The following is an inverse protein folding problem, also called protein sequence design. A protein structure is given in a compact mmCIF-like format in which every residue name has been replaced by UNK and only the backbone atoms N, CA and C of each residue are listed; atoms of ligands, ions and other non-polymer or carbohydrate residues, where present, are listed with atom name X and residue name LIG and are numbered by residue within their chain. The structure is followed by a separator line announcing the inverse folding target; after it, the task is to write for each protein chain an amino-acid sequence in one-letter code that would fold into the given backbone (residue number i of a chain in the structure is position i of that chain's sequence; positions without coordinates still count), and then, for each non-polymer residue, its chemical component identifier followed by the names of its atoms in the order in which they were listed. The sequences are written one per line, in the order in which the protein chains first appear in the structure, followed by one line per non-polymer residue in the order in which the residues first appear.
data_IF_799948154676
#
_entry.id   IF_799948154676
#
_cell.length_a   1.000
_cell.length_b   1.000
_cell.length_c   1.000
_cell.angle_alpha   90.00
_cell.angle_beta   90.00
_cell.angle_gamma   90.00
#
_symmetry.space_group_name_H-M   'P 1'
#
loop_
_entity.id
_entity.type
_entity.pdbx_description
1 polymer ?
2 non-polymer ?
3 water ?
#
# COMPACT_ATOMS: atom_id res chain seq x y z
N UNK A 11 21.52 -13.13 37.33
CA UNK A 11 22.13 -12.70 38.63
C UNK A 11 21.72 -11.26 38.93
N UNK A 12 22.60 -10.32 38.60
CA UNK A 12 22.29 -8.91 38.79
C UNK A 12 21.21 -8.54 37.79
N UNK A 13 20.19 -7.80 38.22
CA UNK A 13 19.16 -7.32 37.31
C UNK A 13 19.79 -6.14 36.58
N UNK A 14 19.80 -6.16 35.26
CA UNK A 14 20.43 -5.07 34.54
C UNK A 14 19.39 -4.24 33.82
N UNK A 15 19.73 -3.01 33.46
CA UNK A 15 18.81 -2.17 32.72
C UNK A 15 18.55 -2.89 31.38
N UNK A 16 19.60 -3.51 30.84
CA UNK A 16 19.50 -4.23 29.56
C UNK A 16 18.45 -5.34 29.63
N UNK A 17 18.43 -6.07 30.75
CA UNK A 17 17.47 -7.18 30.89
C UNK A 17 16.05 -6.62 30.99
N UNK A 18 15.85 -5.48 31.64
CA UNK A 18 14.52 -4.90 31.71
C UNK A 18 14.11 -4.48 30.28
N UNK A 19 15.05 -3.93 29.53
CA UNK A 19 14.75 -3.56 28.13
C UNK A 19 14.44 -4.80 27.27
N UNK A 20 15.10 -5.92 27.57
CA UNK A 20 14.82 -7.15 26.83
C UNK A 20 13.40 -7.61 27.15
N UNK A 21 13.02 -7.55 28.43
CA UNK A 21 11.65 -7.97 28.79
C UNK A 21 10.63 -7.03 28.17
N UNK A 22 10.93 -5.72 28.12
CA UNK A 22 10.04 -4.80 27.46
C UNK A 22 9.88 -5.18 25.98
N UNK A 23 11.00 -5.46 25.31
CA UNK A 23 10.94 -5.78 23.89
C UNK A 23 10.10 -7.04 23.62
N UNK A 24 10.20 -8.03 24.49
CA UNK A 24 9.46 -9.29 24.32
C UNK A 24 7.96 -9.07 24.56
N UNK A 25 7.65 -8.28 25.58
CA UNK A 25 6.25 -8.01 25.88
C UNK A 25 5.61 -7.22 24.73
N UNK A 26 6.36 -6.24 24.19
CA UNK A 26 5.90 -5.41 23.10
C UNK A 26 5.60 -6.24 21.86
N UNK A 27 6.47 -7.21 21.59
CA UNK A 27 6.24 -8.10 20.45
C UNK A 27 4.86 -8.76 20.56
N UNK A 28 4.55 -9.33 21.71
CA UNK A 28 3.25 -9.99 21.82
C UNK A 28 2.10 -8.97 21.82
N UNK A 29 2.31 -7.79 22.39
CA UNK A 29 1.21 -6.83 22.35
C UNK A 29 0.88 -6.44 20.92
N UNK A 30 1.89 -6.44 20.03
CA UNK A 30 1.62 -6.06 18.66
C UNK A 30 0.80 -7.11 17.94
N UNK A 31 1.00 -8.38 18.32
CA UNK A 31 0.25 -9.49 17.73
C UNK A 31 -1.22 -9.30 18.19
N UNK A 32 -1.38 -9.02 19.47
CA UNK A 32 -2.71 -8.81 20.03
C UNK A 32 -3.42 -7.66 19.33
N UNK A 33 -2.71 -6.54 19.14
CA UNK A 33 -3.25 -5.37 18.44
C UNK A 33 -3.66 -5.70 16.99
N UNK A 34 -2.80 -6.44 16.29
CA UNK A 34 -3.12 -6.81 14.91
C UNK A 34 -4.39 -7.71 14.83
N UNK A 35 -4.46 -8.71 15.70
CA UNK A 35 -5.62 -9.65 15.73
C UNK A 35 -6.88 -8.83 16.02
N UNK A 36 -6.80 -7.95 17.01
CA UNK A 36 -7.93 -7.10 17.38
C UNK A 36 -8.39 -6.20 16.23
N UNK A 37 -7.46 -5.61 15.49
CA UNK A 37 -7.83 -4.74 14.39
C UNK A 37 -8.40 -5.52 13.19
N UNK A 38 -7.85 -6.69 12.89
CA UNK A 38 -8.39 -7.49 11.79
C UNK A 38 -9.78 -8.04 12.15
N UNK A 39 -10.01 -8.40 13.41
CA UNK A 39 -11.33 -8.89 13.79
C UNK A 39 -12.32 -7.72 13.69
N UNK A 40 -11.86 -6.54 14.08
CA UNK A 40 -12.66 -5.32 14.05
C UNK A 40 -13.05 -4.93 12.62
N UNK A 41 -12.10 -5.10 11.70
CA UNK A 41 -12.35 -4.81 10.30
C UNK A 41 -13.55 -5.64 9.86
N UNK A 42 -13.53 -6.94 10.16
CA UNK A 42 -14.61 -7.83 9.78
C UNK A 42 -15.93 -7.51 10.48
N UNK A 43 -15.87 -7.17 11.77
CA UNK A 43 -17.09 -6.85 12.53
C UNK A 43 -17.70 -5.49 12.23
N UNK A 44 -16.89 -4.45 12.07
CA UNK A 44 -17.41 -3.10 11.83
C UNK A 44 -17.65 -2.77 10.36
N UNK A 45 -16.91 -3.42 9.46
CA UNK A 45 -17.03 -3.14 8.03
C UNK A 45 -17.66 -4.25 7.19
N UNK A 46 -17.04 -5.42 7.19
CA UNK A 46 -17.55 -6.55 6.42
C UNK A 46 -18.94 -7.02 6.83
N UNK A 47 -19.11 -7.52 8.05
CA UNK A 47 -20.43 -8.00 8.47
C UNK A 47 -21.56 -6.98 8.24
N UNK A 48 -21.37 -5.71 8.65
CA UNK A 48 -22.37 -4.64 8.49
C UNK A 48 -22.75 -4.34 7.05
N UNK A 50 -22.43 -6.40 4.58
CA UNK A 50 -23.04 -7.63 4.05
C UNK A 50 -24.52 -7.64 4.37
N UNK A 51 -24.86 -7.35 5.63
CA UNK A 51 -26.24 -7.32 6.07
C UNK A 51 -27.07 -6.26 5.37
N UNK A 52 -26.41 -5.19 4.95
CA UNK A 52 -27.09 -4.08 4.28
C UNK A 52 -26.78 -4.02 2.78
N UNK A 53 -26.14 -5.07 2.28
CA UNK A 53 -25.79 -5.19 0.86
C UNK A 53 -25.11 -3.95 0.28
N UNK A 54 -24.23 -3.31 1.06
CA UNK A 54 -23.52 -2.10 0.61
C UNK A 54 -22.58 -2.37 -0.57
N UNK A 56 -21.33 -6.01 -3.19
CA UNK A 56 -21.73 -7.37 -3.49
C UNK A 56 -20.97 -8.38 -2.62
N UNK A 57 -21.47 -9.60 -2.55
CA UNK A 57 -20.81 -10.61 -1.75
C UNK A 57 -19.46 -10.81 -2.39
N UNK A 58 -19.42 -10.72 -3.72
CA UNK A 58 -18.18 -10.89 -4.44
C UNK A 58 -17.15 -9.85 -3.95
N UNK A 59 -17.52 -8.58 -4.08
CA UNK A 59 -16.68 -7.44 -3.70
C UNK A 59 -16.18 -7.46 -2.25
N UNK A 60 -17.03 -7.89 -1.33
CA UNK A 60 -16.69 -7.96 0.08
C UNK A 60 -15.76 -9.12 0.32
N UNK A 61 -15.98 -10.21 -0.42
CA UNK A 61 -15.12 -11.39 -0.26
C UNK A 61 -13.74 -11.05 -0.73
N UNK A 62 -13.67 -10.21 -1.78
CA UNK A 62 -12.39 -9.82 -2.35
C UNK A 62 -11.64 -8.81 -1.48
N UNK A 63 -12.32 -8.24 -0.49
CA UNK A 63 -11.68 -7.26 0.38
C UNK A 63 -11.30 -7.82 1.76
N UNK A 64 -12.17 -8.61 2.38
CA UNK A 64 -11.87 -9.14 3.71
C UNK A 64 -11.63 -10.65 3.72
N UNK A 65 -11.88 -11.27 2.57
CA UNK A 65 -11.71 -12.71 2.45
C UNK A 65 -10.38 -13.29 2.85
N UNK A 66 -9.29 -12.67 2.40
CA UNK A 66 -7.99 -13.23 2.74
C UNK A 66 -7.54 -12.90 4.15
N UNK A 67 -7.94 -11.73 4.66
CA UNK A 67 -7.56 -11.33 6.01
C UNK A 67 -7.87 -12.42 7.01
N UNK A 68 -8.98 -13.11 6.79
CA UNK A 68 -9.38 -14.20 7.66
C UNK A 68 -8.47 -15.42 7.62
N UNK A 69 -7.59 -15.50 6.65
CA UNK A 69 -6.67 -16.62 6.64
C UNK A 69 -5.44 -16.24 7.46
N UNK A 70 -5.21 -14.94 7.64
CA UNK A 70 -4.04 -14.48 8.41
C UNK A 70 -4.22 -14.41 9.91
N UNK A 71 -5.46 -14.18 10.35
CA UNK A 71 -5.72 -14.08 11.77
C UNK A 71 -5.20 -15.28 12.57
N UNK A 72 -5.46 -16.52 12.10
CA UNK A 72 -4.96 -17.68 12.86
C UNK A 72 -3.44 -17.72 13.02
N UNK A 73 -2.71 -17.19 12.04
CA UNK A 73 -1.23 -17.20 12.10
C UNK A 73 -0.70 -16.41 13.30
N UNK A 74 -1.29 -15.25 13.52
CA UNK A 74 -0.92 -14.36 14.61
C UNK A 74 -1.46 -14.90 15.96
N UNK A 75 -2.66 -15.49 15.94
CA UNK A 75 -3.17 -16.06 17.17
C UNK A 75 -2.26 -17.16 17.61
N UNK A 76 -1.72 -17.93 16.65
CA UNK A 76 -0.81 -19.01 17.00
C UNK A 76 0.46 -18.44 17.62
N UNK A 77 1.00 -17.37 17.04
CA UNK A 77 2.24 -16.84 17.62
C UNK A 77 1.95 -16.30 19.02
N UNK A 78 0.89 -15.52 19.15
CA UNK A 78 0.53 -14.97 20.46
C UNK A 78 0.36 -16.06 21.52
N UNK A 79 -0.38 -17.11 21.17
CA UNK A 79 -0.62 -18.20 22.09
C UNK A 79 0.68 -18.81 22.58
N UNK A 80 1.63 -19.01 21.67
CA UNK A 80 2.92 -19.58 22.04
C UNK A 80 3.75 -18.65 22.93
N UNK A 81 3.74 -17.36 22.61
CA UNK A 81 4.49 -16.39 23.44
C UNK A 81 3.87 -16.30 24.82
N UNK A 82 2.54 -16.43 24.87
CA UNK A 82 1.84 -16.35 26.15
C UNK A 82 2.17 -17.57 26.98
N UNK A 83 2.13 -18.72 26.33
CA UNK A 83 2.37 -20.00 26.98
C UNK A 83 3.75 -20.17 27.62
N UNK A 84 4.76 -19.56 27.03
CA UNK A 84 6.10 -19.66 27.53
C UNK A 84 6.42 -18.73 28.70
N UNK A 85 5.58 -17.74 28.95
CA UNK A 85 5.84 -16.83 30.08
C UNK A 85 5.86 -17.55 31.41
N UNK A 86 6.75 -17.13 32.30
CA UNK A 86 6.84 -17.73 33.63
C UNK A 86 5.65 -17.14 34.41
N UNK A 87 5.35 -17.71 35.60
CA UNK A 87 4.26 -17.26 36.47
C UNK A 87 4.36 -15.77 36.80
N UNK A 88 5.59 -15.23 36.81
CA UNK A 88 5.73 -13.81 37.13
C UNK A 88 5.60 -12.89 35.90
N UNK A 89 5.22 -13.46 34.75
CA UNK A 89 5.01 -12.67 33.56
C UNK A 89 6.24 -12.47 32.68
N UNK A 90 7.42 -12.88 33.16
CA UNK A 90 8.66 -12.70 32.36
C UNK A 90 8.86 -13.85 31.38
N UNK A 91 9.75 -13.63 30.40
CA UNK A 91 10.05 -14.64 29.39
C UNK A 91 11.54 -14.90 29.28
N UNK A 92 11.94 -16.19 29.31
CA UNK A 92 13.34 -16.58 29.23
C UNK A 92 13.86 -16.53 27.78
N UNK A 93 13.22 -17.30 26.92
CA UNK A 93 13.59 -17.38 25.49
C UNK A 93 12.41 -17.28 24.57
N UNK A 94 12.57 -16.51 23.48
CA UNK A 94 11.56 -16.38 22.46
C UNK A 94 12.12 -16.90 21.12
N UNK A 95 13.42 -17.20 21.09
CA UNK A 95 14.03 -17.64 19.85
C UNK A 95 13.43 -18.86 19.18
N UNK A 96 13.38 -20.01 19.88
CA UNK A 96 12.81 -21.25 19.35
C UNK A 96 11.40 -21.08 18.81
N UNK A 97 10.58 -20.34 19.57
CA UNK A 97 9.21 -20.12 19.11
C UNK A 97 9.15 -19.35 17.78
N UNK A 98 9.96 -18.28 17.65
CA UNK A 98 9.95 -17.49 16.43
C UNK A 98 10.45 -18.32 15.25
N UNK A 99 11.58 -18.99 15.43
CA UNK A 99 12.10 -19.82 14.36
C UNK A 99 11.09 -20.90 13.92
N UNK A 100 10.39 -21.53 14.86
CA UNK A 100 9.41 -22.52 14.47
C UNK A 100 8.15 -21.97 13.83
N UNK A 101 7.81 -20.73 14.17
CA UNK A 101 6.60 -20.10 13.64
C UNK A 101 6.78 -19.48 12.26
N UNK A 102 7.97 -18.96 11.97
CA UNK A 102 8.23 -18.31 10.69
C UNK A 102 7.70 -18.92 9.38
N UNK A 103 7.79 -20.24 9.22
CA UNK A 103 7.31 -20.87 7.99
C UNK A 103 5.83 -20.54 7.65
N UNK A 104 5.01 -20.24 8.66
CA UNK A 104 3.62 -19.94 8.38
C UNK A 104 3.45 -18.62 7.67
N UNK A 105 4.49 -17.81 7.66
CA UNK A 105 4.44 -16.52 6.95
C UNK A 105 4.36 -16.73 5.44
N UNK A 106 4.47 -17.97 4.99
CA UNK A 106 4.36 -18.21 3.55
C UNK A 106 2.98 -17.69 3.06
N UNK A 107 1.96 -17.70 3.93
CA UNK A 107 0.64 -17.20 3.53
C UNK A 107 0.65 -15.71 3.20
N UNK A 108 1.66 -14.96 3.67
CA UNK A 108 1.69 -13.53 3.32
C UNK A 108 1.98 -13.34 1.82
N UNK A 109 2.58 -14.35 1.19
CA UNK A 109 2.87 -14.25 -0.24
C UNK A 109 1.56 -14.15 -1.01
N UNK A 110 0.66 -15.10 -0.74
CA UNK A 110 -0.65 -15.17 -1.37
C UNK A 110 -1.41 -13.87 -1.11
N UNK A 111 -1.42 -13.45 0.15
CA UNK A 111 -2.11 -12.23 0.55
C UNK A 111 -1.59 -10.98 -0.14
N UNK A 112 -0.29 -10.72 -0.04
CA UNK A 112 0.24 -9.52 -0.66
C UNK A 112 0.08 -9.47 -2.17
N UNK A 113 -0.05 -10.65 -2.79
CA UNK A 113 -0.20 -10.71 -4.25
C UNK A 113 -1.60 -10.30 -4.70
N UNK A 114 -2.60 -10.49 -3.85
CA UNK A 114 -3.97 -10.13 -4.22
C UNK A 114 -4.36 -8.75 -3.72
N UNK A 115 -3.42 -8.11 -3.03
CA UNK A 115 -3.66 -6.79 -2.48
C UNK A 115 -3.96 -5.74 -3.57
N UNK A 116 -3.26 -5.80 -4.70
CA UNK A 116 -3.50 -4.77 -5.76
C UNK A 116 -4.94 -4.77 -6.26
N UNK A 117 -5.50 -5.96 -6.50
CA UNK A 117 -6.89 -6.02 -6.96
C UNK A 117 -7.84 -5.41 -5.91
N UNK A 118 -7.62 -5.71 -4.62
CA UNK A 118 -8.47 -5.17 -3.56
C UNK A 118 -8.35 -3.66 -3.44
N UNK A 119 -7.13 -3.16 -3.51
CA UNK A 119 -6.91 -1.73 -3.41
C UNK A 119 -7.49 -1.01 -4.62
N UNK A 120 -7.38 -1.61 -5.80
CA UNK A 120 -7.93 -0.97 -7.00
C UNK A 120 -9.45 -0.86 -6.86
N UNK A 121 -10.07 -1.93 -6.39
CA UNK A 121 -11.52 -1.94 -6.20
C UNK A 121 -11.90 -0.92 -5.14
N UNK A 122 -11.15 -0.90 -4.05
CA UNK A 122 -11.45 0.04 -2.97
C UNK A 122 -11.32 1.50 -3.44
N UNK A 123 -10.34 1.79 -4.27
CA UNK A 123 -10.17 3.16 -4.76
C UNK A 123 -11.40 3.55 -5.58
N UNK A 124 -11.97 2.59 -6.28
CA UNK A 124 -13.12 2.90 -7.08
C UNK A 124 -14.36 3.13 -6.21
N UNK A 125 -14.52 2.30 -5.17
CA UNK A 125 -15.66 2.39 -4.26
C UNK A 125 -15.77 3.68 -3.49
N UNK A 126 -14.66 4.39 -3.28
CA UNK A 126 -14.77 5.64 -2.54
C UNK A 126 -15.54 6.67 -3.37
N UNK A 127 -15.94 6.27 -4.58
CA UNK A 127 -16.72 7.13 -5.48
C UNK A 127 -18.22 6.91 -5.25
N UNK A 128 -18.55 5.69 -4.84
CA UNK A 128 -19.93 5.29 -4.55
C UNK A 128 -20.46 6.06 -3.33
N UNK A 129 -21.66 6.65 -3.45
CA UNK A 129 -22.23 7.41 -2.34
C UNK A 129 -22.75 6.49 -1.22
N UNK A 130 -23.37 5.40 -1.63
CA UNK A 130 -23.93 4.43 -0.71
C UNK A 130 -22.89 3.96 0.31
N UNK A 131 -21.66 3.76 -0.16
CA UNK A 131 -20.58 3.33 0.72
C UNK A 131 -20.08 4.49 1.56
N UNK A 132 -19.71 5.60 0.91
CA UNK A 132 -19.20 6.76 1.63
C UNK A 132 -20.18 7.25 2.72
N UNK A 133 -21.47 7.00 2.53
CA UNK A 133 -22.42 7.37 3.58
C UNK A 133 -22.23 6.21 4.55
N UNK A 134 -20.99 5.94 4.92
CA UNK A 134 -20.65 4.82 5.82
C UNK A 134 -21.75 4.47 6.79
N UNK A 148 -9.94 2.80 9.74
CA UNK A 148 -10.15 3.42 8.43
C UNK A 148 -10.32 2.40 7.31
N UNK A 149 -11.55 2.25 6.79
CA UNK A 149 -11.82 1.28 5.73
C UNK A 149 -10.85 1.36 4.57
N UNK A 150 -10.29 2.54 4.34
CA UNK A 150 -9.35 2.75 3.24
C UNK A 150 -7.89 2.33 3.48
N UNK A 151 -7.54 2.01 4.73
CA UNK A 151 -6.14 1.63 5.01
C UNK A 151 -5.90 0.42 5.90
N UNK A 152 -6.96 -0.18 6.44
CA UNK A 152 -6.80 -1.34 7.32
C UNK A 152 -6.18 -2.50 6.54
N UNK A 153 -6.30 -2.45 5.22
CA UNK A 153 -5.72 -3.50 4.37
C UNK A 153 -4.20 -3.48 4.41
N UNK A 154 -3.63 -2.32 4.77
CA UNK A 154 -2.19 -2.20 4.85
C UNK A 154 -1.67 -2.74 6.19
N UNK A 155 -2.53 -3.00 7.18
CA UNK A 155 -2.07 -3.51 8.49
C UNK A 155 -1.16 -4.76 8.44
N UNK A 156 -1.56 -5.82 7.72
CA UNK A 156 -0.69 -7.00 7.70
C UNK A 156 0.68 -6.74 7.06
N UNK A 157 0.70 -6.09 5.90
CA UNK A 157 1.99 -5.83 5.29
C UNK A 157 2.83 -4.96 6.22
N UNK A 158 2.21 -3.97 6.86
CA UNK A 158 2.99 -3.10 7.76
C UNK A 158 3.60 -3.90 8.90
N UNK A 159 2.84 -4.88 9.38
CA UNK A 159 3.38 -5.69 10.46
C UNK A 159 4.55 -6.52 9.93
N UNK A 160 4.40 -7.16 8.77
CA UNK A 160 5.49 -7.98 8.23
C UNK A 160 6.79 -7.17 8.11
N UNK A 161 6.68 -5.98 7.55
CA UNK A 161 7.82 -5.10 7.33
C UNK A 161 8.51 -4.69 8.61
N UNK A 162 7.74 -4.67 9.70
CA UNK A 162 8.23 -4.25 11.00
C UNK A 162 8.85 -5.39 11.81
N UNK A 163 8.72 -6.64 11.37
CA UNK A 163 9.26 -7.70 12.22
C UNK A 163 10.78 -7.60 12.46
N UNK A 164 11.58 -7.30 11.40
CA UNK A 164 13.02 -7.20 11.65
C UNK A 164 13.34 -6.19 12.79
N UNK A 165 12.69 -5.03 12.74
CA UNK A 165 12.90 -3.98 13.75
C UNK A 165 12.52 -4.49 15.15
N UNK A 166 11.37 -5.15 15.24
CA UNK A 166 10.89 -5.64 16.53
C UNK A 166 11.75 -6.76 17.10
N UNK A 167 12.13 -7.72 16.25
CA UNK A 167 12.97 -8.81 16.74
C UNK A 167 14.39 -8.29 17.04
N UNK A 168 14.88 -7.31 16.28
CA UNK A 168 16.21 -6.80 16.56
C UNK A 168 16.24 -6.02 17.91
N UNK A 169 15.11 -5.42 18.27
CA UNK A 169 14.99 -4.68 19.54
C UNK A 169 15.17 -5.73 20.67
N UNK A 170 14.63 -6.95 20.51
CA UNK A 170 14.86 -7.99 21.52
C UNK A 170 16.35 -8.43 21.51
N UNK A 171 16.85 -8.66 20.29
CA UNK A 171 18.23 -9.13 20.14
C UNK A 171 19.27 -8.21 20.77
N UNK A 172 19.12 -6.89 20.58
CA UNK A 172 20.14 -6.00 21.10
C UNK A 172 20.22 -5.97 22.62
N UNK A 173 19.20 -6.44 23.30
CA UNK A 173 19.25 -6.48 24.77
C UNK A 173 19.41 -7.93 25.25
N UNK A 174 19.73 -8.83 24.33
CA UNK A 174 19.93 -10.23 24.68
C UNK A 174 21.45 -10.49 24.91
N UNK A 175 21.82 -10.95 26.11
CA UNK A 175 23.22 -11.24 26.47
C UNK A 175 23.91 -12.33 25.62
N UNK A 176 25.24 -12.27 25.53
CA UNK A 176 25.99 -13.24 24.74
C UNK A 176 25.86 -14.70 25.19
N UNK A 177 25.52 -14.93 26.45
CA UNK A 177 25.38 -16.28 26.96
C UNK A 177 23.94 -16.79 26.87
N UNK A 178 23.09 -16.06 26.15
CA UNK A 178 21.71 -16.44 26.00
C UNK A 178 21.56 -16.98 24.57
N UNK A 179 21.10 -18.24 24.41
CA UNK A 179 20.95 -18.84 23.07
C UNK A 179 19.98 -18.13 22.15
N UNK A 180 19.17 -17.23 22.71
CA UNK A 180 18.24 -16.46 21.90
C UNK A 180 19.04 -15.61 20.91
N UNK A 181 20.31 -15.28 21.21
CA UNK A 181 21.04 -14.46 20.25
C UNK A 181 21.05 -15.10 18.88
N UNK A 182 21.50 -16.35 18.79
CA UNK A 182 21.52 -17.01 17.47
C UNK A 182 20.13 -17.19 16.86
N UNK A 183 19.16 -17.58 17.67
CA UNK A 183 17.81 -17.79 17.14
C UNK A 183 17.21 -16.52 16.62
N UNK A 184 17.45 -15.41 17.32
CA UNK A 184 16.91 -14.14 16.85
C UNK A 184 17.61 -13.69 15.59
N UNK A 185 18.93 -13.83 15.55
CA UNK A 185 19.66 -13.45 14.33
C UNK A 185 19.08 -14.25 13.13
N UNK A 186 18.77 -15.52 13.37
CA UNK A 186 18.20 -16.33 12.32
C UNK A 186 16.82 -15.83 11.87
N UNK A 187 15.94 -15.58 12.84
CA UNK A 187 14.61 -15.13 12.53
C UNK A 187 14.63 -13.81 11.76
N UNK A 188 15.49 -12.90 12.21
CA UNK A 188 15.58 -11.60 11.55
C UNK A 188 16.02 -11.81 10.10
N UNK A 189 17.07 -12.59 9.88
CA UNK A 189 17.57 -12.81 8.49
C UNK A 189 16.54 -13.44 7.60
N UNK A 190 15.85 -14.44 8.14
CA UNK A 190 14.84 -15.13 7.34
C UNK A 190 13.69 -14.17 6.94
N UNK A 191 13.22 -13.37 7.88
CA UNK A 191 12.14 -12.44 7.59
C UNK A 191 12.64 -11.35 6.62
N UNK A 192 13.89 -10.93 6.76
CA UNK A 192 14.37 -9.94 5.80
C UNK A 192 14.27 -10.51 4.38
N UNK A 193 14.59 -11.80 4.23
CA UNK A 193 14.50 -12.44 2.94
C UNK A 193 13.06 -12.55 2.42
N UNK A 194 12.13 -12.82 3.32
CA UNK A 194 10.73 -12.98 2.98
C UNK A 194 10.18 -11.62 2.51
N UNK A 195 10.49 -10.58 3.28
CA UNK A 195 9.99 -9.23 2.95
C UNK A 195 10.51 -8.72 1.62
N UNK A 196 11.80 -8.92 1.39
CA UNK A 196 12.44 -8.45 0.17
C UNK A 196 11.80 -9.11 -1.04
N UNK A 197 11.53 -10.41 -0.94
CA UNK A 197 10.92 -11.15 -2.03
C UNK A 197 9.46 -10.72 -2.26
N UNK A 198 8.71 -10.58 -1.18
CA UNK A 198 7.31 -10.18 -1.31
C UNK A 198 7.25 -8.76 -1.87
N UNK A 199 8.17 -7.88 -1.47
CA UNK A 199 8.14 -6.51 -2.01
C UNK A 199 8.42 -6.51 -3.51
N UNK A 200 9.35 -7.36 -3.94
CA UNK A 200 9.69 -7.44 -5.35
C UNK A 200 8.51 -7.95 -6.16
N UNK A 201 7.86 -9.01 -5.68
CA UNK A 201 6.72 -9.59 -6.39
C UNK A 201 5.52 -8.64 -6.41
N UNK A 202 5.32 -7.93 -5.32
CA UNK A 202 4.21 -6.98 -5.20
C UNK A 202 4.40 -5.88 -6.27
N UNK A 203 5.63 -5.41 -6.42
CA UNK A 203 5.89 -4.36 -7.41
C UNK A 203 5.59 -4.85 -8.81
N UNK A 204 6.00 -6.08 -9.10
CA UNK A 204 5.74 -6.65 -10.41
C UNK A 204 4.23 -6.88 -10.64
N UNK A 205 3.54 -7.36 -9.61
CA UNK A 205 2.13 -7.66 -9.73
C UNK A 205 1.35 -6.36 -9.96
N UNK A 206 1.73 -5.29 -9.26
CA UNK A 206 1.03 -4.02 -9.44
C UNK A 206 1.14 -3.49 -10.86
N UNK A 207 2.36 -3.48 -11.39
CA UNK A 207 2.64 -3.02 -12.74
C UNK A 207 1.86 -3.86 -13.78
N UNK A 208 1.87 -5.18 -13.62
CA UNK A 208 1.17 -6.07 -14.54
C UNK A 208 -0.35 -5.86 -14.47
N UNK A 209 -0.88 -5.77 -13.26
CA UNK A 209 -2.31 -5.58 -13.02
C UNK A 209 -2.83 -4.34 -13.74
N UNK A 210 -2.16 -3.20 -13.57
CA UNK A 210 -2.68 -2.00 -14.23
C UNK A 210 -2.44 -2.01 -15.74
N UNK A 211 -1.32 -2.56 -16.20
CA UNK A 211 -1.11 -2.62 -17.66
C UNK A 211 -2.21 -3.43 -18.34
N UNK A 212 -2.66 -4.51 -17.68
CA UNK A 212 -3.69 -5.36 -18.30
C UNK A 212 -5.06 -4.70 -18.27
N UNK A 213 -5.20 -3.66 -17.45
CA UNK A 213 -6.46 -2.97 -17.32
C UNK A 213 -6.53 -1.64 -18.12
N UNK A 214 -5.46 -1.30 -18.82
CA UNK A 214 -5.49 -0.07 -19.66
C UNK A 214 -6.38 -0.34 -20.86
N UNK A 215 -7.18 0.66 -21.24
CA UNK A 215 -8.10 0.53 -22.36
C UNK A 215 -7.73 1.58 -23.39
N UNK A 216 -7.51 1.17 -24.63
CA UNK A 216 -7.11 2.06 -25.71
C UNK A 216 -8.25 2.20 -26.74
N UNK A 217 -9.13 3.17 -26.55
CA UNK A 217 -10.25 3.31 -27.48
C UNK A 217 -10.04 4.33 -28.60
N UNK A 218 -8.90 4.99 -28.59
CA UNK A 218 -8.61 5.97 -29.65
C UNK A 218 -7.24 5.75 -30.27
N UNK A 219 -7.11 6.18 -31.52
CA UNK A 219 -5.87 6.02 -32.27
C UNK A 219 -4.61 6.60 -31.65
N UNK A 220 -3.52 5.85 -31.84
CA UNK A 220 -2.22 6.26 -31.35
C UNK A 220 -2.01 6.30 -29.85
N UNK A 221 -2.89 5.63 -29.10
CA UNK A 221 -2.75 5.64 -27.65
C UNK A 221 -1.86 4.52 -27.14
N UNK A 222 -1.64 3.50 -27.96
CA UNK A 222 -0.76 2.41 -27.54
C UNK A 222 0.68 2.95 -27.61
N UNK A 223 1.58 2.42 -26.78
CA UNK A 223 2.97 2.85 -26.78
C UNK A 223 3.81 1.68 -26.27
N UNK A 224 4.90 1.39 -26.97
CA UNK A 224 5.76 0.27 -26.57
C UNK A 224 6.42 0.50 -25.22
N UNK A 225 6.51 1.76 -24.79
CA UNK A 225 7.12 2.06 -23.53
C UNK A 225 6.24 1.53 -22.41
N UNK A 226 4.93 1.52 -22.62
CA UNK A 226 4.06 0.97 -21.58
C UNK A 226 4.31 -0.54 -21.52
N UNK A 227 4.28 -1.18 -22.67
CA UNK A 227 4.48 -2.64 -22.79
C UNK A 227 5.78 -3.11 -22.14
N UNK A 228 6.85 -2.35 -22.35
CA UNK A 228 8.15 -2.70 -21.80
C UNK A 228 8.32 -2.32 -20.35
N UNK A 229 7.34 -1.63 -19.75
CA UNK A 229 7.49 -1.23 -18.36
C UNK A 229 7.40 -2.41 -17.41
N UNK A 230 8.29 -2.40 -16.43
CA UNK A 230 8.32 -3.44 -15.42
C UNK A 230 8.20 -2.78 -14.08
N UNK A 231 8.24 -1.44 -14.06
CA UNK A 231 8.11 -0.73 -12.79
C UNK A 231 7.05 0.38 -12.81
N UNK A 232 6.14 0.36 -11.85
CA UNK A 232 5.18 1.45 -11.73
C UNK A 232 5.73 2.28 -10.57
N UNK A 233 6.36 3.41 -10.90
CA UNK A 233 6.94 4.31 -9.90
C UNK A 233 5.90 4.78 -8.91
N UNK A 234 4.75 5.24 -9.41
CA UNK A 234 3.67 5.66 -8.53
C UNK A 234 2.42 5.82 -9.40
N UNK A 235 1.25 5.87 -8.74
CA UNK A 235 -0.01 6.07 -9.47
C UNK A 235 -1.05 6.59 -8.48
N UNK A 236 -2.11 7.21 -8.99
CA UNK A 236 -3.10 7.71 -8.08
C UNK A 236 -4.09 8.61 -8.79
N UNK A 237 -5.15 8.98 -8.06
CA UNK A 237 -6.20 9.84 -8.60
C UNK A 237 -5.71 11.30 -8.58
N UNK A 238 -5.95 12.02 -9.67
CA UNK A 238 -5.61 13.42 -9.75
C UNK A 238 -6.80 14.05 -10.46
N UNK A 239 -7.14 15.28 -10.08
CA UNK A 239 -8.27 15.97 -10.72
C UNK A 239 -7.75 17.10 -11.58
N UNK A 240 -8.21 17.20 -12.83
CA UNK A 240 -7.67 18.29 -13.63
C UNK A 240 -8.42 19.62 -13.42
N UNK A 241 -7.97 20.67 -14.12
CA UNK A 241 -8.55 22.01 -13.95
C UNK A 241 -9.90 22.20 -14.63
N UNK A 242 -10.45 21.11 -15.16
CA UNK A 242 -11.77 21.15 -15.76
C UNK A 242 -12.69 20.24 -14.92
N UNK A 243 -12.21 19.82 -13.75
CA UNK A 243 -13.01 19.00 -12.87
C UNK A 243 -13.05 17.50 -13.17
N UNK A 244 -12.30 17.07 -14.18
CA UNK A 244 -12.26 15.66 -14.55
C UNK A 244 -11.41 14.82 -13.59
N UNK A 245 -11.98 13.73 -13.06
CA UNK A 245 -11.23 12.87 -12.14
C UNK A 245 -10.45 11.85 -12.97
N UNK A 246 -9.12 11.89 -12.86
CA UNK A 246 -8.26 11.02 -13.64
C UNK A 246 -7.47 10.08 -12.72
N UNK A 247 -7.04 8.96 -13.30
CA UNK A 247 -6.16 8.06 -12.58
C UNK A 247 -4.89 8.10 -13.42
N UNK A 248 -3.81 8.54 -12.79
CA UNK A 248 -2.57 8.69 -13.52
C UNK A 248 -1.53 7.65 -13.10
N UNK A 249 -0.81 7.15 -14.09
CA UNK A 249 0.20 6.12 -13.88
C UNK A 249 1.57 6.57 -14.37
N UNK A 250 2.53 6.61 -13.46
CA UNK A 250 3.88 6.92 -13.83
C UNK A 250 4.69 5.60 -13.90
N UNK A 251 4.86 5.08 -15.11
CA UNK A 251 5.70 3.89 -15.29
C UNK A 251 7.12 4.48 -15.39
N UNK A 252 8.17 3.67 -15.27
CA UNK A 252 9.51 4.24 -15.29
C UNK A 252 9.81 5.19 -16.44
N UNK A 253 9.37 4.82 -17.63
CA UNK A 253 9.67 5.64 -18.79
C UNK A 253 8.50 6.34 -19.47
N UNK A 254 7.30 6.17 -18.92
CA UNK A 254 6.13 6.77 -19.54
C UNK A 254 5.00 7.10 -18.57
N UNK A 255 4.38 8.28 -18.77
CA UNK A 255 3.24 8.69 -17.95
C UNK A 255 1.96 8.36 -18.72
N UNK A 256 0.99 7.73 -18.05
CA UNK A 256 -0.27 7.35 -18.70
C UNK A 256 -1.40 8.00 -17.90
N UNK A 257 -2.25 8.77 -18.60
CA UNK A 257 -3.34 9.49 -17.95
C UNK A 257 -4.64 8.81 -18.40
N UNK A 258 -5.48 8.46 -17.43
CA UNK A 258 -6.70 7.70 -17.75
C UNK A 258 -7.87 8.14 -16.91
N UNK A 259 -9.03 7.54 -17.23
CA UNK A 259 -10.24 7.71 -16.42
C UNK A 259 -10.63 6.29 -16.05
N UNK A 260 -10.99 6.07 -14.79
CA UNK A 260 -11.44 4.74 -14.34
C UNK A 260 -12.86 4.54 -14.86
N UNK A 261 -13.07 3.48 -15.63
CA UNK A 261 -14.38 3.19 -16.22
C UNK A 261 -14.69 1.69 -16.12
N UNK A 262 -15.93 1.32 -16.40
CA UNK A 262 -16.27 -0.10 -16.39
C UNK A 262 -16.44 -0.44 -17.85
N UNK A 263 -15.69 -1.43 -18.32
CA UNK A 263 -15.71 -1.89 -19.71
C UNK A 263 -15.86 -3.41 -19.65
N UNK A 264 -16.99 -3.88 -20.15
CA UNK A 264 -17.28 -5.31 -20.17
C UNK A 264 -17.16 -5.98 -18.81
N UNK A 265 -17.98 -5.54 -17.86
CA UNK A 265 -18.01 -6.10 -16.51
C UNK A 265 -16.79 -5.80 -15.61
N UNK A 266 -15.75 -5.18 -16.15
CA UNK A 266 -14.56 -4.92 -15.36
C UNK A 266 -14.11 -3.47 -15.19
N UNK A 267 -13.47 -3.21 -14.05
CA UNK A 267 -12.93 -1.89 -13.75
C UNK A 267 -11.70 -1.71 -14.64
N UNK A 268 -11.75 -0.74 -15.56
CA UNK A 268 -10.65 -0.53 -16.49
C UNK A 268 -10.21 0.94 -16.43
N UNK A 269 -9.13 1.27 -17.14
CA UNK A 269 -8.59 2.64 -17.12
C UNK A 269 -8.44 3.09 -18.58
N UNK A 270 -9.45 3.86 -19.01
CA UNK A 270 -9.55 4.35 -20.37
C UNK A 270 -8.56 5.49 -20.61
N UNK A 271 -7.61 5.29 -21.52
CA UNK A 271 -6.62 6.36 -21.75
C UNK A 271 -7.32 7.66 -22.13
N UNK A 272 -6.92 8.77 -21.49
CA UNK A 272 -7.51 10.10 -21.73
C UNK A 272 -6.83 10.85 -22.88
N UNK A 273 -5.55 10.59 -23.08
CA UNK A 273 -4.74 11.17 -24.14
C UNK A 273 -3.69 10.14 -24.45
N UNK A 274 -2.86 10.44 -25.43
CA UNK A 274 -1.77 9.54 -25.77
C UNK A 274 -0.75 9.59 -24.64
N UNK A 275 -0.05 8.49 -24.41
CA UNK A 275 0.94 8.46 -23.32
C UNK A 275 2.06 9.49 -23.53
N UNK A 276 2.62 10.01 -22.43
CA UNK A 276 3.72 10.95 -22.48
C UNK A 276 5.04 10.30 -22.02
N UNK A 277 6.00 10.14 -22.94
CA UNK A 277 7.29 9.53 -22.55
C UNK A 277 7.94 10.42 -21.51
N UNK A 278 8.54 9.82 -20.49
CA UNK A 278 9.16 10.60 -19.42
C UNK A 278 10.29 11.49 -19.96
N UNK A 279 11.00 11.06 -21.01
CA UNK A 279 12.10 11.88 -21.56
C UNK A 279 11.57 13.19 -22.16
N UNK A 280 10.27 13.21 -22.51
CA UNK A 280 9.66 14.40 -23.11
C UNK A 280 8.63 15.06 -22.18
N UNK A 281 8.62 14.69 -20.92
CA UNK A 281 7.61 15.24 -20.00
C UNK A 281 8.15 16.50 -19.31
N UNK A 282 7.50 17.64 -19.53
CA UNK A 282 7.92 18.89 -18.89
C UNK A 282 7.01 19.05 -17.65
N UNK A 283 7.63 19.14 -16.47
CA UNK A 283 6.92 19.25 -15.21
C UNK A 283 7.10 20.65 -14.66
N UNK A 284 6.01 21.30 -14.34
CA UNK A 284 6.08 22.67 -13.79
C UNK A 284 5.24 22.75 -12.52
N UNK A 285 5.80 23.28 -11.47
CA UNK A 285 5.05 23.39 -10.22
C UNK A 285 4.16 24.60 -10.33
N UNK A 286 2.94 24.52 -9.83
CA UNK A 286 2.06 25.68 -9.84
C UNK A 286 1.83 26.13 -8.40
N UNK A 287 1.95 27.42 -8.14
CA UNK A 287 1.71 27.92 -6.79
C UNK A 287 0.19 27.89 -6.56
N UNK A 288 -0.25 27.83 -5.31
CA UNK A 288 -1.67 27.82 -5.07
C UNK A 288 -2.27 29.12 -5.59
N UNK A 289 -3.38 28.97 -6.30
CA UNK A 289 -4.08 30.08 -6.90
C UNK A 289 -3.60 30.34 -8.32
N UNK A 290 -2.50 29.71 -8.75
CA UNK A 290 -1.98 29.93 -10.12
C UNK A 290 -2.81 29.22 -11.19
N UNK A 291 -3.39 28.08 -10.83
CA UNK A 291 -4.21 27.35 -11.78
C UNK A 291 -5.44 28.20 -12.21
N UNK A 292 -5.97 27.95 -13.40
CA UNK A 292 -7.18 28.62 -13.87
C UNK A 292 -8.16 27.47 -14.07
N UNK A 293 -9.35 27.61 -13.51
CA UNK A 293 -10.35 26.55 -13.61
C UNK A 293 -11.42 26.82 -14.63
N UNK A 294 -11.94 25.75 -15.20
CA UNK A 294 -13.01 25.84 -16.17
C UNK A 294 -14.02 24.76 -15.85
N UNK A 295 -15.18 24.82 -16.50
CA UNK A 295 -16.22 23.82 -16.27
C UNK A 295 -17.03 24.11 -15.03
N UNK A 296 -18.06 23.30 -14.77
CA UNK A 296 -18.87 23.52 -13.59
C UNK A 296 -18.10 23.22 -12.30
N UNK A 297 -18.12 24.15 -11.36
CA UNK A 297 -17.43 23.97 -10.09
C UNK A 297 -18.36 23.36 -9.04
N UNK A 300 -13.41 19.05 -3.18
CA UNK A 300 -13.18 20.38 -2.62
C UNK A 300 -14.40 21.25 -2.87
N UNK A 301 -14.61 22.25 -2.00
CA UNK A 301 -15.75 23.16 -2.14
C UNK A 301 -15.42 24.64 -1.89
N UNK A 302 -14.46 24.91 -1.00
CA UNK A 302 -14.09 26.29 -0.74
C UNK A 302 -13.19 26.72 -1.90
N UNK A 303 -13.30 27.97 -2.32
CA UNK A 303 -12.50 28.44 -3.45
C UNK A 303 -11.02 28.16 -3.27
N UNK A 304 -10.53 28.25 -2.05
CA UNK A 304 -9.11 28.00 -1.81
C UNK A 304 -8.76 26.53 -2.00
N UNK A 305 -9.67 25.65 -1.59
CA UNK A 305 -9.41 24.23 -1.77
C UNK A 305 -9.40 23.91 -3.27
N UNK A 306 -10.28 24.56 -4.04
CA UNK A 306 -10.35 24.29 -5.48
C UNK A 306 -9.11 24.65 -6.31
N UNK A 307 -8.30 25.60 -5.83
CA UNK A 307 -7.11 26.01 -6.60
C UNK A 307 -5.78 25.68 -5.94
N UNK A 308 -5.76 24.79 -4.95
CA UNK A 308 -4.47 24.48 -4.33
C UNK A 308 -3.95 23.09 -4.72
N UNK A 309 -2.67 22.87 -4.48
CA UNK A 309 -2.01 21.59 -4.73
C UNK A 309 -2.00 21.13 -6.20
N UNK A 310 -1.78 22.04 -7.13
CA UNK A 310 -1.73 21.72 -8.55
C UNK A 310 -0.31 21.68 -9.11
N UNK A 311 -0.13 20.93 -10.19
CA UNK A 311 1.16 20.96 -10.91
C UNK A 311 0.79 20.76 -12.37
N UNK A 312 1.71 21.12 -13.25
CA UNK A 312 1.46 21.01 -14.68
C UNK A 312 2.39 20.03 -15.36
N UNK A 313 1.82 19.24 -16.24
CA UNK A 313 2.61 18.33 -17.04
C UNK A 313 2.28 18.65 -18.49
N UNK A 314 3.31 18.85 -19.31
CA UNK A 314 3.05 19.14 -20.72
C UNK A 314 3.98 18.32 -21.63
N UNK A 315 3.54 18.15 -22.85
CA UNK A 315 4.21 17.33 -23.82
C UNK A 315 4.10 17.98 -25.20
N UNK A 316 5.26 18.23 -25.79
CA UNK A 316 5.33 18.85 -27.10
C UNK A 316 5.31 17.71 -28.10
N UNK A 317 4.29 17.69 -28.97
CA UNK A 317 4.13 16.58 -29.93
C UNK A 317 3.35 17.09 -31.14
N UNK A 318 3.78 18.21 -31.69
CA UNK A 318 3.10 18.80 -32.82
C UNK A 318 1.62 19.07 -32.60
N UNK A 319 0.80 18.58 -33.53
CA UNK A 319 -0.65 18.75 -33.50
C UNK A 319 -1.25 18.02 -32.31
N UNK A 320 -0.52 17.06 -31.77
CA UNK A 320 -1.03 16.29 -30.66
C UNK A 320 -0.39 16.75 -29.32
N UNK A 321 0.19 17.94 -29.27
CA UNK A 321 0.80 18.42 -28.00
C UNK A 321 -0.27 18.43 -26.92
N UNK A 322 0.17 18.29 -25.67
CA UNK A 322 -0.78 18.21 -24.56
C UNK A 322 -0.30 19.05 -23.40
N UNK A 323 -1.25 19.47 -22.59
CA UNK A 323 -0.90 20.11 -21.35
C UNK A 323 -1.98 19.74 -20.33
N UNK A 324 -1.57 19.41 -19.10
CA UNK A 324 -2.51 19.03 -18.05
C UNK A 324 -2.17 19.73 -16.74
N UNK A 325 -3.17 20.33 -16.11
CA UNK A 325 -3.00 20.98 -14.79
C UNK A 325 -3.71 19.98 -13.88
N UNK A 326 -2.96 19.33 -12.99
CA UNK A 326 -3.46 18.24 -12.19
C UNK A 326 -3.40 18.59 -10.70
N UNK A 327 -4.42 18.21 -9.95
CA UNK A 327 -4.52 18.53 -8.52
C UNK A 327 -4.37 17.29 -7.65
N UNK A 328 -3.40 17.33 -6.75
CA UNK A 328 -3.16 16.21 -5.84
C UNK A 328 -4.11 16.28 -4.67
N UNK A 329 -4.13 15.21 -3.87
CA UNK A 329 -5.05 15.09 -2.77
C UNK A 329 -4.79 16.03 -1.59
N UNK A 330 -3.52 16.38 -1.37
CA UNK A 330 -3.10 17.28 -0.29
C UNK A 330 -1.66 17.71 -0.58
N UNK A 331 -1.11 18.55 0.30
CA UNK A 331 0.27 19.01 0.11
C UNK A 331 1.27 17.89 0.02
N UNK A 332 1.12 16.88 0.88
CA UNK A 332 2.05 15.77 0.86
C UNK A 332 1.99 14.96 -0.43
N UNK A 333 0.77 14.68 -0.90
CA UNK A 333 0.60 13.92 -2.15
C UNK A 333 1.17 14.70 -3.35
N UNK A 334 1.03 16.03 -3.33
CA UNK A 334 1.57 16.83 -4.44
C UNK A 334 3.09 16.68 -4.48
N UNK A 335 3.75 16.80 -3.31
CA UNK A 335 5.20 16.65 -3.29
C UNK A 335 5.63 15.25 -3.76
N UNK A 336 4.89 14.21 -3.36
CA UNK A 336 5.18 12.82 -3.76
C UNK A 336 5.21 12.72 -5.28
N UNK A 337 4.18 13.29 -5.92
CA UNK A 337 4.13 13.30 -7.39
C UNK A 337 5.31 14.06 -7.98
N UNK A 338 5.58 15.25 -7.48
CA UNK A 338 6.73 15.99 -7.99
C UNK A 338 8.03 15.18 -7.83
N UNK A 339 8.24 14.61 -6.62
CA UNK A 339 9.47 13.83 -6.38
C UNK A 339 9.57 12.64 -7.35
N UNK A 340 8.49 11.86 -7.50
CA UNK A 340 8.54 10.69 -8.40
C UNK A 340 8.76 11.02 -9.86
N UNK A 341 8.09 12.05 -10.36
CA UNK A 341 8.30 12.40 -11.74
C UNK A 341 9.75 12.89 -11.94
N UNK A 342 10.24 13.75 -11.06
CA UNK A 342 11.62 14.22 -11.20
C UNK A 342 12.63 13.06 -11.11
N UNK A 343 12.37 12.11 -10.22
CA UNK A 343 13.26 10.98 -10.04
C UNK A 343 13.26 10.11 -11.28
N UNK A 344 12.07 9.86 -11.85
CA UNK A 344 12.02 9.08 -13.09
C UNK A 344 12.76 9.82 -14.22
N UNK A 345 12.61 11.13 -14.32
CA UNK A 345 13.30 11.87 -15.39
C UNK A 345 14.81 11.72 -15.08
N UNK A 346 15.09 11.60 -13.79
CA UNK A 346 16.43 11.36 -13.21
C UNK A 346 17.30 12.55 -12.84
#
# INVERSE_FOLDING_TARGET
GSSGSSGCVNQVLTAKEIKRQEAIFELSQGEEDLIEDLKLAKKAYHDPXLKLSIXTEQELNQIFGTLDSLIPLHEELLSQLRDVRKPDGSTEHVGPILVGWLPCLSSYDSYCSNQVAAKALLDHKKQDHRVQDFLQRCLESPFSRKLDLWNFLDIPRSRLVKYPLLLREILRHTPNDNPDQQHLEEAINIIQGIVAEINTKTGESECRYYKERLLYLEEGQKDSLIDSSRVLCCHGELKNNRGVKLHVFLFQEVLVITRAVTHNEQLCYQLYRQPIPVKDLTLEDLQDGEVRLGGSLRGAFSNNERVKNFFRVSFKNGSQSQTHSLQANDTFNKQQWLNCIRQAKESGPSSG
#
